data_IF_897499252637
#
_entry.id   IF_897499252637
#
_cell.length_a   1.000
_cell.length_b   1.000
_cell.length_c   1.000
_cell.angle_alpha   90.00
_cell.angle_beta   90.00
_cell.angle_gamma   90.00
#
_symmetry.space_group_name_H-M   'P 1'
#
loop_
_entity.id
_entity.type
_entity.pdbx_description
1 polymer ?
#
# COMPACT_ATOMS: atom_id res chain seq x y z
N UNK A 1 8.50 3.80 1.71
CA UNK A 1 9.48 3.83 3.30
C UNK A 1 9.35 2.55 3.65
N UNK A 2 10.66 2.17 3.86
CA UNK A 2 10.54 0.46 4.40
C UNK A 2 9.78 0.28 5.23
N UNK A 3 9.03 -1.14 5.77
CA UNK A 3 8.30 -2.19 7.25
C UNK A 3 8.76 -1.81 7.95
N UNK A 4 10.41 -1.71 8.05
CA UNK A 4 10.81 -0.96 9.60
C UNK A 4 10.90 -0.40 10.26
N UNK A 5 10.48 0.97 9.36
CA UNK A 5 9.98 2.16 10.54
C UNK A 5 8.28 2.64 10.46
N UNK A 6 7.78 1.67 10.54
CA UNK A 6 6.56 1.47 10.87
C UNK A 6 6.46 1.90 12.17
N UNK A 7 5.25 2.28 13.26
CA UNK A 7 4.72 2.67 14.09
C UNK A 7 4.17 1.30 14.23
N UNK A 8 3.97 0.62 15.35
CA UNK A 8 4.14 -0.86 15.88
C UNK A 8 2.39 -1.15 15.55
N UNK A 9 1.47 -0.22 16.25
CA UNK A 9 0.25 0.40 15.68
C UNK A 9 0.26 -0.14 14.40
N UNK A 10 0.58 0.67 13.42
CA UNK A 10 0.22 0.82 11.96
C UNK A 10 1.03 -0.62 11.10
N UNK A 11 1.93 -0.94 12.14
CA UNK A 11 2.66 -2.29 11.49
C UNK A 11 1.49 -3.33 11.92
N UNK A 12 0.83 -3.61 12.86
CA UNK A 12 -0.03 -5.07 13.20
C UNK A 12 -0.93 -4.33 12.00
N UNK A 13 -1.85 -3.58 12.41
CA UNK A 13 -2.69 -3.05 11.03
C UNK A 13 -2.42 -3.55 9.61
N UNK A 14 -1.39 -3.07 9.31
CA UNK A 14 -0.87 -3.88 7.50
C UNK A 14 -0.97 -5.41 7.99
N UNK A 15 0.12 -5.98 8.96
CA UNK A 15 0.34 -7.31 8.84
C UNK A 15 -0.84 -8.18 8.34
N UNK A 16 -2.30 -7.25 9.25
CA UNK A 16 -3.26 -7.99 9.59
C UNK A 16 -4.44 -7.63 8.71
N UNK A 17 -4.47 -7.06 7.25
CA UNK A 17 -5.24 -6.76 6.38
C UNK A 17 -4.81 -6.70 5.18
N UNK A 18 -2.86 -6.16 5.50
CA UNK A 18 -2.38 -6.11 3.85
C UNK A 18 -1.36 -7.25 3.67
N UNK A 19 -1.78 -8.72 3.69
CA UNK A 19 -0.98 -9.99 3.78
C UNK A 19 0.27 -9.89 2.89
N UNK A 20 -0.27 -9.59 1.08
CA UNK A 20 0.37 -9.45 0.29
C UNK A 20 1.45 -7.70 0.14
N UNK A 21 1.01 -7.04 0.06
CA UNK A 21 1.46 -5.78 0.15
C UNK A 21 2.09 -5.23 1.33
N UNK A 22 2.27 -5.78 2.62
CA UNK A 22 2.76 -5.80 3.78
C UNK A 22 4.41 -5.21 3.87
N UNK A 23 4.84 -5.40 2.73
CA UNK A 23 6.20 -4.46 2.49
C UNK A 23 6.22 -3.53 2.18
N UNK A 24 5.17 -2.21 1.90
CA UNK A 24 5.21 -0.85 1.47
C UNK A 24 4.85 -0.54 1.81
N UNK A 25 4.11 0.70 2.37
CA UNK A 25 2.74 1.59 2.40
C UNK A 25 2.31 1.92 0.91
N UNK A 26 3.13 2.20 0.36
CA UNK A 26 2.40 2.39 -1.41
C UNK A 26 1.65 1.19 -1.77
N UNK A 27 2.08 0.20 -1.36
CA UNK A 27 1.37 -1.59 -2.31
C UNK A 27 0.26 -1.54 -1.24
N UNK A 28 -0.11 -1.37 -0.22
CA UNK A 28 -0.69 -0.82 0.56
C UNK A 28 -1.95 -0.11 0.29
N UNK A 29 -1.60 1.24 -0.08
CA UNK A 29 -2.94 1.78 -0.97
C UNK A 29 -3.01 1.75 -2.34
N UNK A 30 -2.08 1.23 -3.02
CA UNK A 30 -2.73 0.89 -4.17
C UNK A 30 -3.82 -0.41 -4.27
N UNK A 31 -3.71 -1.54 -3.29
CA UNK A 31 -4.18 -2.67 -3.00
C UNK A 31 -5.58 -1.79 -2.30
N UNK A 32 -6.13 -1.11 -1.44
CA UNK A 32 -6.72 -0.77 -1.16
C UNK A 32 -7.88 -0.27 -2.18
N UNK A 33 -6.83 0.68 -2.78
CA UNK A 33 -7.29 1.43 -3.65
C UNK A 33 -8.51 0.52 -4.99
N UNK A 34 -7.22 -0.29 -5.34
CA UNK A 34 -8.02 -1.59 -6.23
C UNK A 34 -9.32 -2.31 -5.60
N UNK A 35 -9.20 -1.99 -4.31
CA UNK A 35 -10.85 -2.96 -3.20
C UNK A 35 -11.71 -2.12 -3.61
N UNK A 36 -11.54 -0.50 -3.50
CA UNK A 36 -12.64 0.46 -3.53
C UNK A 36 -12.69 0.77 -5.35
N UNK A 37 -12.15 0.16 -6.07
CA UNK A 37 -12.29 0.55 -7.87
C UNK A 37 -13.57 -0.40 -7.98
N UNK A 38 -13.96 0.14 -8.83
CA UNK A 38 -15.16 -0.43 -9.33
C UNK A 38 -14.46 -1.76 -10.84
N UNK A 39 -15.49 -2.49 -10.93
CA UNK A 39 -15.04 -3.45 -11.82
C UNK A 39 -15.01 -2.98 -13.12
N UNK A 40 -13.62 -3.22 -13.67
CA UNK A 40 -13.24 -2.32 -15.02
C UNK A 40 -12.78 -0.75 -14.44
N UNK A 41 -12.54 -0.20 -13.19
CA UNK A 41 -12.56 1.18 -13.07
C UNK A 41 -11.10 1.50 -12.95
N UNK A 42 -10.35 2.41 -13.46
CA UNK A 42 -9.12 2.98 -13.46
C UNK A 42 -8.66 3.36 -11.44
N UNK A 43 -7.67 3.68 -11.11
CA UNK A 43 -7.28 4.23 -9.99
C UNK A 43 -5.96 4.75 -10.45
N UNK A 44 -6.12 6.36 -10.09
CA UNK A 44 -5.06 6.99 -10.36
C UNK A 44 -4.59 7.67 -9.15
N UNK A 45 -3.50 7.04 -8.39
CA UNK A 45 -2.49 7.45 -7.55
C UNK A 45 -1.53 8.41 -7.50
N UNK A 46 -1.16 9.49 -7.28
CA UNK A 46 0.04 9.96 -7.11
C UNK A 46 1.13 9.55 -6.38
N UNK A 47 1.86 9.03 -6.72
CA UNK A 47 3.19 8.15 -6.11
C UNK A 47 4.25 9.18 -6.31
N UNK A 48 4.81 9.21 -5.36
CA UNK A 48 6.31 9.60 -5.15
C UNK A 48 7.55 8.96 -6.43
N UNK A 49 7.78 9.60 -7.40
CA UNK A 49 8.66 8.55 -8.42
C UNK A 49 9.91 7.85 -7.76
N UNK A 50 10.28 7.86 -6.63
CA UNK A 50 11.24 7.26 -5.91
C UNK A 50 10.99 5.82 -5.31
N UNK A 51 10.02 5.95 -5.16
CA UNK A 51 9.87 4.31 -4.82
C UNK A 51 8.95 3.67 -5.78
N UNK A 52 8.65 3.46 -6.62
CA UNK A 52 8.14 2.74 -7.46
C UNK A 52 9.49 1.89 -8.65
N UNK A 53 10.81 2.75 -8.41
CA UNK A 53 11.71 2.31 -9.47
C UNK A 53 12.98 2.07 -8.63
N UNK A 54 13.44 2.07 -7.59
CA UNK A 54 14.45 1.78 -6.52
C UNK A 54 14.40 0.52 -6.04
#
# INVERSE_FOLDING_TARGET
MGRKYYEPGLKGFVNKEYEDAKADLYACFVQRDCDFAKSNGFVGMVTIPNEIFI
#
